data_IF_100946152036
#
_entry.id   IF_100946152036
#
_cell.length_a   1.000
_cell.length_b   1.000
_cell.length_c   1.000
_cell.angle_alpha   90.00
_cell.angle_beta   90.00
_cell.angle_gamma   90.00
#
_symmetry.space_group_name_H-M   'P 1'
#
loop_
_entity.id
_entity.type
_entity.pdbx_description
1 polymer ?
#
# COMPACT_ATOMS: atom_id res chain seq x y z
N UNK A 1 -16.87 1.08 2.70
CA UNK A 1 -16.46 2.15 3.61
C UNK A 1 -15.62 1.59 3.83
N UNK A 2 -14.06 1.86 3.24
CA UNK A 2 -12.28 1.65 3.81
C UNK A 2 -12.65 1.35 5.42
N UNK A 3 -11.65 0.48 6.31
CA UNK A 3 -12.15 0.51 7.66
C UNK A 3 -11.00 1.92 8.19
N UNK A 4 -10.57 2.42 7.64
CA UNK A 4 -9.15 3.62 7.82
C UNK A 4 -9.54 5.20 7.00
N UNK A 5 -8.51 5.92 7.03
CA UNK A 5 -8.34 7.08 6.34
C UNK A 5 -7.72 6.85 5.21
N UNK A 6 -6.93 5.81 4.69
CA UNK A 6 -6.01 5.38 3.73
C UNK A 6 -6.82 4.76 2.85
N UNK A 7 -6.82 5.15 1.01
CA UNK A 7 -7.86 4.58 0.11
C UNK A 7 -6.90 3.57 -0.45
N UNK A 8 -5.56 3.37 -0.50
CA UNK A 8 -4.62 2.44 -0.66
C UNK A 8 -3.17 2.83 -0.38
N UNK A 9 -2.81 1.98 -1.86
CA UNK A 9 -1.01 1.81 -1.62
C UNK A 9 -0.74 1.86 -3.21
N UNK A 10 0.52 2.69 -3.10
CA UNK A 10 1.16 2.82 -4.08
C UNK A 10 2.50 2.38 -3.90
N UNK A 11 3.12 1.04 -4.75
CA UNK A 11 4.12 0.05 -4.09
C UNK A 11 5.46 0.03 -5.36
N UNK A 12 6.05 0.25 -5.47
CA UNK A 12 7.48 -0.67 -6.19
C UNK A 12 8.56 -1.13 -5.69
N UNK A 13 9.83 -1.55 -6.53
CA UNK A 13 10.66 -1.74 -5.70
C UNK A 13 11.77 -1.45 -4.61
N UNK A 14 11.29 -0.04 -4.30
CA UNK A 14 11.61 0.87 -3.43
C UNK A 14 11.20 1.04 -2.08
N UNK A 15 9.78 0.11 -2.23
CA UNK A 15 8.78 -0.16 -1.24
C UNK A 15 9.40 -1.04 -0.30
N UNK A 16 9.90 -2.20 -1.20
CA UNK A 16 10.38 -3.51 -0.61
C UNK A 16 11.88 -2.77 0.37
N UNK A 17 12.86 -1.91 -0.21
CA UNK A 17 14.15 -1.52 0.13
C UNK A 17 13.65 -0.77 1.45
N UNK A 18 12.96 -0.24 1.51
CA UNK A 18 12.40 0.64 2.75
C UNK A 18 12.04 -0.53 3.88
N UNK A 19 11.21 -1.16 3.25
CA UNK A 19 10.76 -1.97 4.48
C UNK A 19 11.63 -2.61 4.87
N UNK A 20 13.07 -3.36 4.22
CA UNK A 20 14.05 -4.05 4.51
C UNK A 20 14.49 -3.53 5.51
N UNK A 21 14.83 -2.03 4.79
CA UNK A 21 15.71 -1.76 6.08
C UNK A 21 14.98 -0.91 7.29
N UNK A 22 13.98 -0.77 7.11
CA UNK A 22 13.06 -0.68 8.66
C UNK A 22 13.38 -2.00 9.17
N UNK A 23 13.76 -3.48 8.87
CA UNK A 23 13.63 -4.16 9.47
C UNK A 23 12.13 -5.18 10.00
N UNK A 24 11.11 -4.66 9.25
CA UNK A 24 9.37 -4.96 9.28
C UNK A 24 9.80 -6.90 8.54
N UNK A 25 9.41 -7.46 9.52
CA UNK A 25 9.08 -8.96 9.06
C UNK A 25 7.64 -9.14 8.65
N UNK A 26 7.34 -8.74 6.92
CA UNK A 26 6.42 -8.63 6.23
C UNK A 26 5.44 -10.11 6.57
N UNK A 27 6.22 -10.65 6.82
CA UNK A 27 4.99 -11.94 6.68
C UNK A 27 4.26 -11.89 8.44
N UNK A 28 4.54 -11.72 9.54
CA UNK A 28 4.21 -11.24 10.40
C UNK A 28 2.59 -10.20 10.44
N UNK A 29 3.23 -9.13 9.64
CA UNK A 29 1.79 -8.02 8.98
C UNK A 29 0.83 -8.81 8.73
N UNK A 30 1.25 -9.38 7.07
CA UNK A 30 -0.17 -10.39 6.53
C UNK A 30 -0.55 -11.63 7.28
N UNK A 31 -0.09 -11.98 8.15
CA UNK A 31 -0.54 -13.38 9.37
C UNK A 31 -1.78 -12.30 10.46
N UNK A 32 -1.41 -11.30 10.67
CA UNK A 32 -2.04 -9.99 11.48
C UNK A 32 -3.35 -9.23 10.75
N UNK A 33 -3.56 -9.49 9.49
CA UNK A 33 -4.08 -8.74 8.85
C UNK A 33 -3.83 -7.37 8.94
N UNK A 34 -2.65 -6.74 9.03
CA UNK A 34 -2.09 -5.27 9.52
C UNK A 34 -0.97 -4.59 8.58
N UNK A 35 -1.40 -4.69 7.36
CA UNK A 35 -0.89 -3.99 6.26
C UNK A 35 -1.02 -2.21 6.31
N UNK A 36 -1.80 -1.91 7.28
CA UNK A 36 -1.67 -0.34 7.45
C UNK A 36 -0.39 0.08 7.95
N UNK A 37 -0.05 -1.01 8.90
CA UNK A 37 1.29 -0.39 9.80
C UNK A 37 2.46 -0.29 8.82
N UNK A 38 2.37 -1.28 7.94
CA UNK A 38 3.42 -1.27 7.03
C UNK A 38 3.58 -0.32 6.08
N UNK A 39 2.47 0.07 5.27
CA UNK A 39 2.52 0.93 4.41
C UNK A 39 2.58 2.64 5.34
N UNK A 40 2.13 2.56 6.47
CA UNK A 40 2.49 3.98 7.48
C UNK A 40 3.83 4.11 7.71
N UNK A 41 4.58 2.91 8.29
CA UNK A 41 6.08 3.47 8.17
C UNK A 41 6.83 3.28 6.58
N UNK A 42 6.33 2.95 6.05
CA UNK A 42 7.09 2.99 4.15
C UNK A 42 6.69 3.91 3.61
N UNK A 43 5.74 4.72 3.98
CA UNK A 43 5.25 5.89 3.38
C UNK A 43 4.19 6.10 2.15
N UNK A 44 4.05 4.69 2.00
CA UNK A 44 3.75 4.57 0.33
C UNK A 44 2.02 4.10 0.82
N UNK A 45 1.29 5.42 1.84
CA UNK A 45 -0.17 4.87 1.21
C UNK A 45 -0.99 6.11 0.93
N UNK A 46 -1.67 5.95 0.20
CA UNK A 46 -2.53 6.76 -0.47
C UNK A 46 -3.78 7.46 0.24
N UNK A 47 -3.62 8.97 -0.16
CA UNK A 47 -4.83 9.42 0.66
C UNK A 47 -5.57 10.51 0.30
N UNK A 48 -6.97 9.99 -0.58
CA UNK A 48 -7.65 10.72 -1.20
C UNK A 48 -8.41 11.64 -0.56
N UNK A 49 -8.76 11.37 0.91
CA UNK A 49 -9.60 12.03 2.12
C UNK A 49 -10.88 11.42 1.11
N UNK A 50 -12.11 12.48 1.28
CA UNK A 50 -13.55 11.91 0.60
C UNK A 50 -13.79 12.11 -0.64
N UNK A 51 -14.49 11.06 -1.44
CA UNK A 51 -14.05 11.58 -2.58
C UNK A 51 -16.00 11.63 -3.60
N UNK A 52 -16.75 11.32 -2.08
CA UNK A 52 -18.27 11.50 -2.56
C UNK A 52 -18.44 10.65 -3.55
N UNK A 53 -17.81 9.30 -3.86
CA UNK A 53 -18.27 8.29 -4.80
C UNK A 53 -17.92 7.27 -4.47
N UNK A 54 -18.65 5.97 -4.67
CA UNK A 54 -17.99 4.50 -4.69
C UNK A 54 -18.45 3.42 -6.07
N UNK A 55 -17.44 3.43 -6.53
CA UNK A 55 -17.51 1.85 -7.78
C UNK A 55 -16.70 1.09 -7.66
N UNK A 56 -16.46 1.06 -6.29
CA UNK A 56 -15.46 -0.20 -5.99
C UNK A 56 -14.04 -0.03 -5.92
N UNK A 57 -12.98 -1.29 -5.77
CA UNK A 57 -11.54 -0.73 -6.13
C UNK A 57 -11.21 -1.10 -7.37
N UNK A 58 -9.78 0.08 -7.45
CA UNK A 58 -9.05 0.24 -8.59
C UNK A 58 -7.30 -0.32 -8.60
N UNK A 59 -7.34 -1.25 -8.99
CA UNK A 59 -5.77 -1.78 -9.77
C UNK A 59 -5.03 -1.12 -10.52
N UNK A 60 -3.53 -1.39 -10.28
CA UNK A 60 -3.46 -0.23 -11.75
C UNK A 60 -1.75 -1.36 -11.38
N UNK A 61 -1.50 -1.62 -12.45
CA UNK A 61 0.19 -2.32 -12.65
C UNK A 61 0.85 -1.33 -13.80
N UNK A 62 1.61 -1.26 -14.00
CA UNK A 62 2.67 -0.31 -14.62
C UNK A 62 4.01 -0.99 -14.77
N UNK A 63 3.81 -1.97 -16.10
CA UNK A 63 5.44 -2.26 -15.99
C UNK A 63 6.25 -1.54 -17.39
N UNK A 64 7.15 -1.33 -17.51
CA UNK A 64 7.77 -1.20 -18.64
C UNK A 64 7.28 -2.05 -20.10
N UNK A 65 7.73 -1.43 -21.14
CA UNK A 65 7.22 -2.23 -22.58
C UNK A 65 8.58 -3.43 -22.46
N UNK A 66 8.51 -4.66 -22.36
CA UNK A 66 9.46 -5.08 -23.08
C UNK A 66 10.17 -4.74 -24.45
N UNK A 67 10.91 -3.50 -24.48
CA UNK A 67 11.92 -4.34 -26.46
C UNK A 67 12.74 -4.74 -25.80
#
# INVERSE_FOLDING_TARGET
>A
MDNSDVAGAIVDKNTIEKIEKLGLNIDNYLDSFNSYSVFQKSGDMIMTGPTDANVSDLMILLTKNNE
#
